data_IF_897011084352
#
_entry.id   IF_897011084352
#
_cell.length_a   1.000
_cell.length_b   1.000
_cell.length_c   1.000
_cell.angle_alpha   90.00
_cell.angle_beta   90.00
_cell.angle_gamma   90.00
#
_symmetry.space_group_name_H-M   'P 1'
#
loop_
_entity.id
_entity.type
_entity.pdbx_description
1 polymer ?
#
# COMPACT_ATOMS: atom_id res chain seq x y z
N UNK A 1 18.15 -5.84 3.00
CA UNK A 1 17.69 -4.28 3.26
C UNK A 1 18.29 -3.64 4.29
N UNK A 2 18.73 -4.33 5.52
CA UNK A 2 19.62 -3.68 6.71
C UNK A 2 21.06 -3.10 6.04
N UNK A 3 21.93 -3.48 5.38
CA UNK A 3 23.02 -3.09 4.44
C UNK A 3 22.86 -2.58 3.27
N UNK A 4 21.64 -2.57 2.71
CA UNK A 4 21.20 -0.88 2.32
C UNK A 4 20.73 -0.27 2.78
N UNK A 5 20.03 -0.23 3.47
CA UNK A 5 19.60 0.71 4.52
C UNK A 5 20.83 1.66 4.97
N UNK A 6 22.12 0.85 5.05
CA UNK A 6 22.97 1.65 6.17
C UNK A 6 23.88 2.22 5.14
N UNK A 7 24.27 1.67 3.79
CA UNK A 7 25.02 2.04 2.33
C UNK A 7 24.56 3.63 2.15
N UNK A 8 23.31 3.64 1.95
CA UNK A 8 22.52 4.24 1.17
C UNK A 8 21.72 5.67 2.31
N UNK A 9 22.21 5.24 3.38
CA UNK A 9 21.66 6.11 4.76
C UNK A 9 20.59 6.46 4.39
N UNK A 10 19.07 5.79 4.37
CA UNK A 10 18.01 6.08 4.53
C UNK A 10 17.30 6.97 5.62
N UNK A 11 16.53 7.83 4.90
CA UNK A 11 15.17 8.57 5.31
C UNK A 11 13.72 7.67 6.39
N UNK A 12 13.47 6.74 5.44
CA UNK A 12 12.29 6.25 5.61
C UNK A 12 12.17 5.03 4.81
N UNK A 13 11.49 4.05 5.09
CA UNK A 13 10.86 2.79 4.18
C UNK A 13 9.52 2.83 3.57
N UNK A 14 9.00 2.14 2.22
CA UNK A 14 7.67 2.37 1.67
C UNK A 14 7.60 0.63 1.79
N UNK A 15 6.26 0.70 2.40
CA UNK A 15 5.99 -1.00 1.94
C UNK A 15 4.49 -0.92 1.02
N UNK A 16 4.83 -1.67 0.14
CA UNK A 16 3.42 -1.25 -0.84
C UNK A 16 2.30 -2.34 -0.71
N UNK A 17 2.11 -3.00 0.07
CA UNK A 17 1.49 -3.53 0.78
C UNK A 17 1.95 -4.76 0.64
N UNK A 18 0.52 -6.06 0.91
CA UNK A 18 0.84 -7.46 1.50
C UNK A 18 2.10 -7.21 3.00
N UNK A 19 1.34 -6.58 3.71
CA UNK A 19 2.33 -6.68 4.81
C UNK A 19 2.53 -8.11 5.47
N UNK A 20 1.73 -8.98 5.58
CA UNK A 20 1.48 -10.18 6.45
C UNK A 20 0.52 -11.10 5.55
N UNK A 21 1.24 -11.81 4.94
CA UNK A 21 1.34 -13.22 4.59
C UNK A 21 0.34 -14.21 5.52
N UNK A 22 -0.40 -15.33 5.25
CA UNK A 22 -1.20 -15.54 3.68
C UNK A 22 -2.61 -14.01 3.95
N UNK A 23 -2.89 -13.99 5.54
CA UNK A 23 -4.41 -13.44 5.97
C UNK A 23 -4.18 -12.60 7.13
N UNK A 24 -3.23 -11.52 6.40
CA UNK A 24 -3.47 -10.00 7.33
C UNK A 24 -2.61 -10.42 9.32
N UNK A 25 -3.18 -9.58 9.67
CA UNK A 25 -3.44 -9.53 11.26
C UNK A 25 -4.70 -10.41 11.45
N UNK A 26 -4.88 -10.98 12.47
CA UNK A 26 -6.70 -11.26 13.33
C UNK A 26 -7.16 -10.05 14.00
N UNK A 27 -5.95 -9.44 14.88
CA UNK A 27 -6.27 -8.22 15.73
C UNK A 27 -5.34 -7.32 15.91
N UNK A 28 -5.98 -5.93 15.98
CA UNK A 28 -3.81 -5.06 16.92
C UNK A 28 -3.24 -6.02 18.03
N UNK A 29 -3.66 -6.92 18.18
CA UNK A 29 -2.91 -7.77 19.18
C UNK A 29 -2.03 -8.90 18.68
N UNK A 30 -2.23 -9.02 17.38
CA UNK A 30 -1.29 -10.37 16.95
C UNK A 30 -0.24 -10.66 17.11
N UNK A 31 0.41 -11.64 17.32
CA UNK A 31 1.91 -11.83 17.35
C UNK A 31 2.50 -12.08 16.24
N UNK A 32 1.97 -12.05 15.18
CA UNK A 32 2.71 -12.17 13.76
C UNK A 32 3.15 -10.69 13.49
N UNK A 33 2.08 -9.80 13.89
CA UNK A 33 3.36 -8.24 13.69
C UNK A 33 4.31 -8.18 14.20
N UNK A 34 4.69 -9.10 15.52
CA UNK A 34 5.99 -8.86 16.09
C UNK A 34 6.78 -9.75 15.44
N UNK A 35 6.07 -10.74 14.46
CA UNK A 35 7.14 -12.48 14.27
C UNK A 35 7.21 -12.05 12.67
N UNK A 36 6.61 -11.01 12.07
CA UNK A 36 6.63 -10.82 10.72
C UNK A 36 7.44 -9.10 10.32
N UNK A 37 7.67 -8.26 11.78
CA UNK A 37 8.03 -6.57 11.61
C UNK A 37 8.77 -6.51 12.76
N UNK A 38 8.88 -6.23 13.60
CA UNK A 38 9.34 -6.02 15.04
C UNK A 38 10.66 -6.79 14.90
N UNK A 39 10.20 -7.77 14.92
CA UNK A 39 11.77 -8.98 15.31
C UNK A 39 12.63 -9.24 14.39
N UNK A 40 12.20 -8.91 13.29
CA UNK A 40 12.48 -9.21 12.19
C UNK A 40 13.69 -7.77 11.12
N UNK A 41 13.22 -6.60 11.07
CA UNK A 41 13.60 -5.76 10.73
C UNK A 41 14.32 -4.71 12.19
N UNK A 42 15.48 -5.68 12.69
CA UNK A 42 16.44 -4.81 14.07
C UNK A 42 17.64 -3.89 13.42
N UNK A 43 17.66 -4.60 12.53
CA UNK A 43 19.08 -3.56 11.98
C UNK A 43 19.20 -2.04 12.43
N UNK A 44 20.01 -1.39 12.70
CA UNK A 44 20.07 0.31 13.17
C UNK A 44 19.78 1.08 12.17
N UNK A 45 20.11 0.43 10.88
CA UNK A 45 19.61 1.55 9.14
C UNK A 45 18.45 1.33 9.42
N UNK A 46 17.52 0.49 9.73
CA UNK A 46 15.85 0.23 9.60
C UNK A 46 15.02 1.02 10.34
N UNK A 47 15.71 1.60 11.62
CA UNK A 47 15.30 1.96 12.60
C UNK A 47 14.72 3.78 12.10
N UNK A 48 13.93 3.52 11.51
CA UNK A 48 13.34 4.48 10.27
C UNK A 48 11.55 4.47 10.64
N UNK A 49 10.98 5.60 10.09
CA UNK A 49 9.58 5.38 9.95
C UNK A 49 9.09 4.49 8.50
N UNK A 50 7.93 3.65 8.47
CA UNK A 50 8.08 2.86 7.99
C UNK A 50 6.74 3.38 7.29
N UNK A 51 6.48 3.35 6.36
CA UNK A 51 5.35 4.12 4.94
C UNK A 51 4.48 2.80 4.45
N UNK A 52 3.30 2.29 5.14
CA UNK A 52 2.77 1.42 4.48
C UNK A 52 1.02 1.25 3.78
N UNK A 53 1.26 0.82 2.71
CA UNK A 53 -0.19 0.87 2.50
C UNK A 53 -0.41 -1.03 2.53
N UNK A 54 -1.81 -0.99 2.11
CA UNK A 54 -2.81 -2.77 2.25
C UNK A 54 -2.45 -3.41 1.01
N UNK A 55 -2.57 -4.82 0.84
CA UNK A 55 -2.14 -5.40 0.18
C UNK A 55 -3.83 -6.06 -0.39
N UNK A 56 -3.58 -7.00 -1.23
CA UNK A 56 -4.67 -8.00 -1.17
C UNK A 56 -5.03 -9.46 0.07
N UNK A 57 -3.45 -9.74 0.14
CA UNK A 57 -3.78 -10.53 1.91
C UNK A 57 -3.68 -9.75 3.15
N UNK A 58 -3.52 -8.52 3.26
CA UNK A 58 -4.21 -7.59 4.41
C UNK A 58 -5.32 -8.00 4.69
N UNK A 59 -6.69 -7.65 3.41
CA UNK A 59 -7.47 -7.44 3.43
C UNK A 59 -8.08 -9.04 3.95
N UNK A 60 -7.42 -10.15 3.63
CA UNK A 60 -8.34 -11.36 4.15
C UNK A 60 -8.13 -11.82 5.67
N UNK A 61 -7.77 -10.72 6.07
CA UNK A 61 -7.57 -10.52 7.72
C UNK A 61 -8.26 -9.49 8.16
N UNK A 62 -8.31 -8.86 9.65
CA UNK A 62 -8.35 -7.97 9.79
C UNK A 62 -7.38 -6.67 9.49
N UNK A 63 -8.18 -5.73 8.49
CA UNK A 63 -7.57 -4.62 7.65
C UNK A 63 -7.75 -3.29 9.34
N UNK A 64 -8.48 -3.24 10.21
CA UNK A 64 -8.58 -2.38 11.18
C UNK A 64 -7.29 -2.88 12.26
N UNK A 65 -6.90 -4.20 12.03
CA UNK A 65 -5.50 -4.05 13.08
C UNK A 65 -4.59 -3.29 12.46
N UNK A 66 -3.90 -3.70 10.92
CA UNK A 66 -2.97 -2.64 10.42
C UNK A 66 -3.43 -1.44 10.68
N UNK A 67 -4.33 -0.92 10.51
CA UNK A 67 -4.73 0.68 10.37
C UNK A 67 -4.54 0.81 12.08
N UNK A 68 -4.75 0.54 12.63
CA UNK A 68 -4.73 0.95 14.26
C UNK A 68 -3.83 1.31 14.83
N UNK A 69 -3.79 2.96 16.06
CA UNK A 69 -2.82 3.16 16.23
C UNK A 69 -2.15 2.21 17.83
N UNK A 70 -2.85 0.90 17.99
CA UNK A 70 -2.21 0.41 18.82
C UNK A 70 -0.82 -0.24 18.36
N UNK A 71 -0.89 -0.44 17.14
CA UNK A 71 0.57 -1.13 16.26
C UNK A 71 1.58 0.05 16.49
N UNK A 72 1.01 1.02 16.16
CA UNK A 72 2.24 2.20 16.72
C UNK A 72 2.89 2.01 17.50
N UNK A 73 1.89 2.26 18.69
CA UNK A 73 2.04 1.44 20.42
C UNK A 73 3.26 0.63 20.39
N UNK A 74 3.30 -0.47 19.62
CA UNK A 74 3.96 -1.69 19.56
C UNK A 74 5.34 -1.64 19.10
N UNK A 75 5.24 -0.80 18.00
CA UNK A 75 6.09 -0.56 17.41
C UNK A 75 6.49 1.12 16.42
N UNK A 76 7.06 2.14 16.80
CA UNK A 76 6.66 3.36 15.89
C UNK A 76 7.11 3.48 15.20
N UNK A 77 8.15 2.71 14.49
CA UNK A 77 8.44 2.68 13.10
C UNK A 77 7.02 2.51 12.36
N UNK A 78 5.81 1.48 12.69
CA UNK A 78 4.65 1.56 11.70
C UNK A 78 4.05 2.48 11.63
N UNK A 79 3.46 2.43 10.26
CA UNK A 79 2.68 3.59 9.87
C UNK A 79 1.87 3.06 8.98
N UNK A 80 1.06 2.07 8.81
CA UNK A 80 -0.28 1.50 7.57
C UNK A 80 -1.68 2.89 7.82
N UNK A 81 -1.89 3.24 6.93
CA UNK A 81 -3.06 3.68 6.58
C UNK A 81 -3.52 3.20 5.17
N UNK A 82 -5.47 3.39 5.09
CA UNK A 82 -5.49 3.27 3.46
C UNK A 82 -4.92 4.04 2.56
N UNK A 83 -5.46 5.28 2.46
CA UNK A 83 -5.06 6.21 1.92
C UNK A 83 -4.23 7.29 2.56
N UNK A 84 -3.23 7.92 2.24
CA UNK A 84 -2.55 9.45 2.27
C UNK A 84 -1.53 9.53 1.81
N UNK A 85 -1.07 10.83 2.18
CA UNK A 85 -0.30 11.84 1.33
C UNK A 85 1.12 11.84 1.84
N UNK A 86 2.44 11.59 1.92
CA UNK A 86 3.79 12.01 2.62
C UNK A 86 4.31 13.22 1.67
N UNK A 87 4.35 14.17 2.66
CA UNK A 87 5.03 15.40 2.01
C UNK A 87 6.50 15.36 2.52
N UNK A 88 7.47 15.35 1.56
CA UNK A 88 8.85 15.36 1.88
C UNK A 88 9.60 16.96 1.67
N UNK A 89 9.08 17.87 1.29
CA UNK A 89 9.23 19.32 0.63
C UNK A 89 9.35 18.96 -0.38
N UNK A 90 10.74 18.13 -1.39
CA UNK A 90 11.02 18.20 -2.76
C UNK A 90 10.13 16.74 -3.75
N UNK A 91 9.88 16.02 -2.86
CA UNK A 91 8.37 14.61 -3.27
C UNK A 91 7.43 14.75 -2.08
N UNK A 92 6.60 14.57 -2.94
CA UNK A 92 5.02 13.76 -2.81
C UNK A 92 5.22 12.46 -3.10
N UNK A 93 4.81 11.95 -2.12
CA UNK A 93 4.47 10.71 -2.25
C UNK A 93 2.87 10.25 -2.06
N UNK A 94 2.04 9.95 -2.67
CA UNK A 94 0.09 9.64 -2.76
C UNK A 94 0.38 8.17 -2.59
N UNK A 95 -0.50 7.43 -1.50
CA UNK A 95 -0.09 6.26 -0.72
C UNK A 95 -2.02 6.01 -1.32
N UNK A 96 -2.54 5.02 -2.21
CA UNK A 96 -3.54 4.70 -2.42
C UNK A 96 -3.79 3.05 -2.64
N UNK A 97 -5.02 2.84 -1.69
CA UNK A 97 -5.51 2.08 -1.33
C UNK A 97 -6.26 0.92 -2.72
N UNK A 98 -5.21 0.45 -3.31
CA UNK A 98 -5.68 -0.37 -4.66
C UNK A 98 -6.53 -1.81 -4.53
N UNK A 99 -6.60 -2.28 -3.34
CA UNK A 99 -7.56 -3.54 -3.35
C UNK A 99 -8.82 -3.42 -3.90
N UNK A 100 -9.67 -2.38 -3.22
CA UNK A 100 -10.71 -2.04 -3.47
C UNK A 100 -11.28 -2.38 -5.35
N UNK A 101 -10.50 -1.69 -6.12
CA UNK A 101 -9.97 -1.86 -7.11
C UNK A 101 -10.70 -2.98 -7.69
N UNK A 102 -9.91 -3.87 -7.82
CA UNK A 102 -10.21 -5.28 -8.52
C UNK A 102 -11.59 -5.97 -8.08
N UNK A 103 -12.40 -6.37 -9.02
CA UNK A 103 -13.56 -6.88 -9.24
C UNK A 103 -13.71 -8.13 -8.44
N UNK A 104 -12.75 -8.52 -8.87
CA UNK A 104 -12.82 -10.38 -9.17
C UNK A 104 -12.63 -10.58 -7.29
N UNK A 105 -12.34 -9.70 -6.58
CA UNK A 105 -12.65 -9.50 -5.09
C UNK A 105 -13.63 -9.54 -4.43
N UNK A 106 -14.52 -9.18 -5.26
CA UNK A 106 -16.34 -9.13 -4.78
C UNK A 106 -17.21 -9.85 -5.19
N UNK A 107 -16.63 -10.64 -6.39
CA UNK A 107 -17.52 -11.58 -7.32
C UNK A 107 -17.04 -12.53 -7.51
N UNK A 108 -16.08 -12.96 -7.47
CA UNK A 108 -15.48 -14.96 -7.40
C UNK A 108 -15.11 -15.35 -5.88
N UNK A 109 -16.68 -16.62 -5.76
CA UNK A 109 -17.03 -16.79 -4.55
C UNK A 109 -15.76 -18.15 -4.08
N UNK A 110 -14.64 -18.09 -5.22
CA UNK A 110 -13.73 -19.31 -4.44
C UNK A 110 -12.63 -18.36 -4.07
N UNK A 111 -12.87 -16.30 -3.90
CA UNK A 111 -11.71 -16.33 -3.02
C UNK A 111 -11.93 -16.17 -1.56
N UNK A 112 -10.89 -16.35 -0.54
CA UNK A 112 -11.04 -15.96 0.70
C UNK A 112 -12.06 -14.61 1.05
N UNK A 113 -11.94 -15.07 2.19
CA UNK A 113 -13.36 -13.81 2.79
C UNK A 113 -12.34 -12.08 2.91
N UNK A 114 -13.00 -11.18 2.43
CA UNK A 114 -12.25 -9.67 2.38
C UNK A 114 -12.90 -9.56 3.44
N UNK A 115 -12.15 -8.63 4.88
CA UNK A 115 -12.52 -7.27 5.06
C UNK A 115 -12.87 -6.19 4.61
N UNK A 116 -14.45 -5.93 4.12
CA UNK A 116 -14.49 -4.80 3.59
C UNK A 116 -15.35 -3.56 4.55
N UNK A 117 -14.94 -3.39 5.84
CA UNK A 117 -14.94 -2.38 6.04
C UNK A 117 -14.15 -1.31 6.47
N UNK A 118 -15.16 -0.25 6.20
CA UNK A 118 -14.57 1.46 5.37
C UNK A 118 -14.65 1.12 4.05
N UNK A 119 -14.57 0.44 3.63
CA UNK A 119 -14.62 0.27 1.66
C UNK A 119 -16.12 0.32 1.06
N UNK A 120 -16.96 -0.21 2.33
CA UNK A 120 -18.61 -0.47 1.66
C UNK A 120 -19.42 1.11 2.01
N UNK A 121 -20.12 1.48 1.20
CA UNK A 121 -20.22 1.36 -0.52
C UNK A 121 -19.04 1.57 -1.49
N UNK A 122 -18.55 0.46 -1.97
CA UNK A 122 -17.80 0.33 -3.02
C UNK A 122 -17.45 1.12 -3.88
N UNK A 123 -18.62 1.89 -4.64
CA UNK A 123 -18.18 2.44 -5.91
C UNK A 123 -18.35 4.28 -5.04
N UNK A 124 -18.71 4.21 -3.76
CA UNK A 124 -18.91 5.49 -3.83
C UNK A 124 -17.48 5.66 -3.28
N UNK A 125 -16.75 4.19 -1.88
CA UNK A 125 -15.23 4.94 -1.77
C UNK A 125 -14.47 4.62 -3.04
N UNK A 126 -14.40 4.20 -4.22
CA UNK A 126 -13.79 4.44 -5.38
C UNK A 126 -13.50 5.65 -5.98
N UNK A 127 -14.89 6.38 -5.92
CA UNK A 127 -15.17 7.90 -6.55
C UNK A 127 -14.20 8.65 -5.46
N UNK A 128 -14.43 8.38 -3.86
CA UNK A 128 -14.00 9.26 -3.19
C UNK A 128 -12.44 9.40 -3.79
N UNK A 129 -11.52 7.88 -3.01
CA UNK A 129 -10.16 8.15 -3.55
C UNK A 129 -9.42 8.41 -5.24
N UNK A 130 -10.31 8.61 -6.34
CA UNK A 130 -10.03 8.82 -7.31
C UNK A 130 -9.67 10.22 -7.61
N UNK A 131 -11.39 10.92 -6.62
CA UNK A 131 -11.50 12.58 -6.55
C UNK A 131 -10.10 12.91 -5.38
N UNK A 132 -9.71 12.52 -4.89
CA UNK A 132 -9.20 13.11 -3.46
C UNK A 132 -7.72 13.12 -4.07
N UNK A 133 -7.33 11.94 -4.76
CA UNK A 133 -5.81 11.67 -5.35
C UNK A 133 -5.80 13.02 -6.44
N UNK A 134 -6.70 12.90 -7.32
CA UNK A 134 -6.73 13.88 -8.12
C UNK A 134 -6.68 15.37 -7.74
N UNK A 135 -7.30 15.91 -6.78
CA UNK A 135 -7.51 17.35 -6.17
C UNK A 135 -6.23 17.54 -5.61
N UNK A 136 -5.38 16.26 -4.74
CA UNK A 136 -3.97 16.43 -4.60
C UNK A 136 -2.74 16.43 -5.13
N UNK A 137 -2.73 15.89 -6.29
CA UNK A 137 -2.05 15.63 -7.73
C UNK A 137 -2.14 16.91 -8.39
N UNK A 138 -3.44 17.57 -8.06
CA UNK A 138 -3.37 19.14 -9.37
C UNK A 138 -2.69 20.51 -8.10
N UNK A 139 -3.15 19.97 -7.17
CA UNK A 139 -2.60 21.08 -5.80
C UNK A 139 -0.99 21.07 -5.56
N UNK A 140 -0.56 19.70 -5.86
CA UNK A 140 1.10 19.26 -5.33
C UNK A 140 1.96 20.21 -6.28
N UNK A 141 3.21 21.49 -5.84
CA UNK A 141 3.69 22.11 -6.18
C UNK A 141 5.32 21.29 -6.16
N UNK A 142 4.81 19.63 -5.76
CA UNK A 142 6.08 18.82 -5.58
C UNK A 142 7.10 18.95 -6.90
N UNK A 143 8.28 18.89 -6.67
CA UNK A 143 9.53 18.48 -7.68
C UNK A 143 8.97 17.23 -8.32
N UNK A 144 8.58 16.29 -7.57
CA UNK A 144 8.67 15.06 -7.37
C UNK A 144 7.06 14.17 -7.21
N UNK A 145 6.35 14.18 -8.15
CA UNK A 145 5.01 13.29 -7.93
C UNK A 145 5.25 11.84 -7.72
N UNK A 146 4.81 11.27 -6.71
CA UNK A 146 5.38 9.10 -6.67
C UNK A 146 4.07 8.46 -6.01
N UNK A 147 3.51 8.02 -6.80
CA UNK A 147 1.96 7.36 -6.49
C UNK A 147 2.41 5.96 -5.85
N UNK A 148 2.01 5.75 -4.80
CA UNK A 148 2.30 4.17 -3.98
C UNK A 148 1.12 3.38 -4.28
N UNK A 149 0.82 2.39 -5.04
CA UNK A 149 0.07 1.05 -4.51
C UNK A 149 0.08 -0.30 -4.47
N UNK A 150 -1.00 -0.99 -4.17
CA UNK A 150 -0.37 -2.62 -4.18
C UNK A 150 -0.18 -3.37 -5.18
N UNK A 151 -1.28 -2.89 -6.35
CA UNK A 151 -1.69 -3.48 -7.38
C UNK A 151 -0.99 -3.16 -8.69
N UNK A 152 -0.43 -3.74 -9.58
CA UNK A 152 0.61 -3.29 -10.95
C UNK A 152 -0.85 -2.70 -12.00
N UNK A 153 -0.43 -1.27 -12.49
CA UNK A 153 -1.00 -1.25 -14.05
C UNK A 153 -0.53 -1.42 -15.39
N UNK A 154 0.72 -1.72 -15.30
CA UNK A 154 1.48 -2.84 -16.14
C UNK A 154 2.41 -3.78 -15.80
N UNK A 155 2.47 -4.37 -16.16
CA UNK A 155 3.41 -6.08 -15.43
C UNK A 155 3.41 -6.91 -16.14
N UNK A 156 4.81 -7.57 -16.74
CA UNK A 156 4.54 -8.78 -17.47
C UNK A 156 5.36 -10.36 -16.60
N UNK A 157 4.55 -10.26 -15.54
CA UNK A 157 4.64 -11.02 -14.01
C UNK A 157 3.20 -12.08 -14.05
N UNK A 158 3.27 -12.61 -13.09
CA UNK A 158 2.30 -13.92 -13.42
C UNK A 158 0.60 -13.33 -13.34
N UNK A 159 0.60 -12.35 -12.35
CA UNK A 159 -0.93 -11.91 -12.22
C UNK A 159 -0.98 -10.60 -12.94
N UNK A 160 0.21 -10.20 -14.44
CA UNK A 160 -0.41 -9.29 -15.58
C UNK A 160 -1.22 -7.87 -15.03
N UNK A 161 -1.37 -7.84 -15.29
CA UNK A 161 -2.06 -6.25 -15.53
C UNK A 161 -3.41 -6.12 -14.77
N UNK A 162 -3.31 -4.83 -13.85
CA UNK A 162 -5.24 -4.79 -13.28
C UNK A 162 -5.20 -3.80 -14.16
N UNK A 163 -6.83 -4.34 -14.87
CA UNK A 163 -7.64 -3.93 -15.80
C UNK A 163 -7.99 -2.65 -15.10
N UNK A 164 -8.73 -2.65 -13.79
CA UNK A 164 -9.65 -1.28 -13.60
C UNK A 164 -8.74 -0.26 -13.02
N UNK A 165 -7.42 -0.62 -12.96
CA UNK A 165 -6.46 0.69 -12.55
C UNK A 165 -5.99 0.99 -13.90
N UNK A 166 -6.33 0.60 -14.72
CA UNK A 166 -5.36 0.79 -16.34
C UNK A 166 -6.97 1.67 -16.64
N UNK A 167 -7.88 1.50 -16.38
CA UNK A 167 -9.43 2.04 -16.92
C UNK A 167 -9.67 3.77 -16.10
N UNK A 168 -9.24 3.33 -14.58
CA UNK A 168 -9.71 4.56 -14.09
C UNK A 168 -8.71 4.94 -13.07
N UNK A 169 -7.64 4.43 -13.00
CA UNK A 169 -6.50 5.38 -12.12
C UNK A 169 -5.26 6.15 -13.42
N UNK A 170 -5.28 5.31 -14.33
CA UNK A 170 -3.64 5.63 -15.15
C UNK A 170 -3.94 6.76 -15.60
N UNK A 171 -5.28 7.06 -16.38
CA UNK A 171 -5.80 8.45 -16.85
C UNK A 171 -5.56 9.70 -16.08
N UNK A 172 -5.92 9.63 -14.62
CA UNK A 172 -5.18 11.00 -13.64
C UNK A 172 -3.99 10.87 -13.36
N UNK A 173 -2.69 9.55 -13.76
CA UNK A 173 -1.67 9.37 -13.21
C UNK A 173 -1.05 10.65 -14.66
N UNK A 174 -1.53 10.38 -15.91
CA UNK A 174 -0.96 10.49 -16.90
C UNK A 174 -1.57 12.08 -17.20
N UNK A 175 -2.61 12.61 -16.75
CA UNK A 175 -3.70 14.02 -16.86
C UNK A 175 -2.38 15.11 -16.15
N UNK A 176 -1.99 14.20 -14.70
CA UNK A 176 -1.53 15.20 -13.60
C UNK A 176 0.13 14.79 -13.88
N UNK A 177 1.01 14.21 -15.05
CA UNK A 177 2.49 13.87 -14.96
C UNK A 177 2.99 13.54 -13.70
N UNK A 178 2.39 12.47 -13.33
CA UNK A 178 2.68 11.48 -12.19
C UNK A 178 4.26 11.20 -12.68
N UNK A 179 5.06 11.13 -12.01
CA UNK A 179 6.93 10.76 -12.39
C UNK A 179 6.72 9.36 -12.35
N UNK A 180 6.51 8.67 -10.89
CA UNK A 180 6.42 7.03 -10.85
C UNK A 180 5.71 6.69 -10.40
N UNK A 181 4.64 5.80 -10.55
CA UNK A 181 4.01 4.73 -10.16
C UNK A 181 4.45 3.66 -9.66
N UNK A 182 4.92 3.29 -8.28
CA UNK A 182 5.70 2.05 -7.04
C UNK A 182 4.50 1.27 -7.05
N UNK A 183 4.52 -0.24 -7.16
CA UNK A 183 3.46 -1.25 -6.74
C UNK A 183 4.31 -2.40 -6.40
N UNK A 184 3.56 -3.07 -6.28
CA UNK A 184 3.88 -4.50 -5.63
C UNK A 184 3.61 -5.62 -6.76
N UNK A 185 2.79 -6.66 -6.10
CA UNK A 185 1.89 -7.85 -6.68
C UNK A 185 2.58 -8.40 -8.25
N UNK A 186 3.67 -8.61 -7.77
CA UNK A 186 4.48 -9.22 -9.37
C UNK A 186 5.26 -9.96 -9.27
N UNK A 187 5.78 -10.88 -8.13
CA UNK A 187 5.95 -12.33 -8.13
C UNK A 187 5.64 -13.27 -8.82
N UNK A 188 6.40 -13.59 -10.12
CA UNK A 188 7.02 -14.37 -10.86
C UNK A 188 8.16 -15.09 -10.09
N UNK A 189 7.90 -16.04 -9.24
CA UNK A 189 8.64 -16.98 -8.95
C UNK A 189 8.34 -18.36 -10.02
N UNK A 190 8.95 -18.00 -11.23
CA UNK A 190 9.45 -19.12 -11.60
C UNK A 190 10.88 -19.66 -11.29
N UNK A 191 10.74 -20.76 -10.48
CA UNK A 191 12.22 -21.88 -10.31
C UNK A 191 11.43 -22.72 -10.15
#
# INVERSE_FOLDING_TARGET
MGKVGEQLNIDFVVSTGDNFYEKGLASPHDLNFKDSFTNIYTANSLQKQWYSVLGNHDYRGNVQAQLSPILRKIDSRWLCLQSFILNTEIAEFFFIDTTPFVDEYFHNPKHPKFDWRGVIPRKRYLRQVLKDLKSALKESVAKWKIVIGHHPIKSNGHHGETKELIMQLLPILEENNVDMYINGMTIACNT
#
